data_IF_575780665191
#
_entry.id   IF_575780665191
#
_cell.length_a   1.000
_cell.length_b   1.000
_cell.length_c   1.000
_cell.angle_alpha   90.00
_cell.angle_beta   90.00
_cell.angle_gamma   90.00
#
_symmetry.space_group_name_H-M   'P 1'
#
loop_
_entity.id
_entity.type
_entity.pdbx_description
1 polymer ?
#
# COMPACT_ATOMS: atom_id res chain seq x y z
N UNK A 1 -26.58 -29.42 31.27
CA UNK A 1 -26.88 -28.81 30.20
C UNK A 1 -26.33 -27.25 29.82
N UNK A 2 -24.99 -26.57 29.58
CA UNK A 2 -25.03 -25.48 29.15
C UNK A 2 -25.74 -24.68 28.43
N UNK A 3 -27.01 -23.36 28.69
CA UNK A 3 -27.74 -23.09 27.90
C UNK A 3 -27.18 -22.34 26.49
N UNK A 4 -28.35 -23.08 25.77
CA UNK A 4 -27.77 -22.86 24.41
C UNK A 4 -27.82 -21.28 23.41
N UNK A 5 -28.90 -20.18 24.67
CA UNK A 5 -28.71 -19.33 24.68
C UNK A 5 -27.58 -18.56 25.14
N UNK A 6 -26.89 -19.20 25.76
CA UNK A 6 -25.41 -18.30 26.53
C UNK A 6 -23.94 -18.26 25.84
N UNK A 7 -24.47 -19.41 24.85
CA UNK A 7 -23.49 -20.23 23.95
C UNK A 7 -23.56 -19.13 22.67
N UNK A 8 -24.50 -18.68 22.21
CA UNK A 8 -25.42 -17.63 20.87
C UNK A 8 -25.02 -16.74 21.60
N UNK A 9 -25.00 -16.03 22.68
CA UNK A 9 -24.90 -14.81 22.94
C UNK A 9 -23.59 -14.16 23.14
N UNK A 10 -22.68 -15.27 22.69
CA UNK A 10 -20.94 -15.43 22.82
C UNK A 10 -20.66 -14.98 21.30
N UNK A 11 -21.10 -15.06 20.34
CA UNK A 11 -21.28 -15.51 19.03
C UNK A 11 -21.43 -14.33 18.63
N UNK A 12 -20.86 -13.06 18.64
CA UNK A 12 -20.89 -12.01 17.76
C UNK A 12 -20.46 -11.99 16.55
N UNK A 13 -19.32 -12.71 16.20
CA UNK A 13 -19.04 -12.77 14.72
C UNK A 13 -19.92 -14.00 13.71
N UNK A 14 -20.06 -12.74 12.87
CA UNK A 14 -20.31 -13.73 10.90
C UNK A 14 -19.70 -14.54 11.02
N UNK A 15 -20.12 -15.74 10.66
CA UNK A 15 -19.28 -17.24 10.25
C UNK A 15 -18.60 -16.25 8.36
N UNK A 16 -17.58 -16.54 8.46
CA UNK A 16 -17.22 -15.80 7.37
C UNK A 16 -16.12 -17.05 6.45
N UNK A 17 -15.40 -17.30 5.71
CA UNK A 17 -14.52 -17.76 4.82
C UNK A 17 -13.30 -17.49 5.53
N UNK A 18 -12.94 -17.22 6.71
CA UNK A 18 -11.64 -16.97 7.77
C UNK A 18 -11.93 -17.05 9.07
N UNK A 19 -11.22 -17.64 10.10
CA UNK A 19 -11.44 -17.71 11.05
C UNK A 19 -11.30 -16.63 11.94
N UNK A 20 -12.01 -16.26 13.09
CA UNK A 20 -11.31 -15.48 13.75
C UNK A 20 -10.26 -15.11 14.58
N UNK A 21 -9.26 -14.14 14.79
CA UNK A 21 -7.77 -14.54 15.18
C UNK A 21 -7.99 -13.69 16.15
N UNK A 22 -6.92 -13.93 17.15
CA UNK A 22 -7.42 -13.40 18.42
C UNK A 22 -5.92 -12.33 19.32
N UNK A 23 -4.96 -12.71 18.38
CA UNK A 23 -3.57 -12.67 18.96
C UNK A 23 -3.26 -11.17 17.55
N UNK A 24 -3.97 -10.54 16.82
CA UNK A 24 -3.37 -9.66 15.96
C UNK A 24 -3.46 -8.47 16.25
N UNK A 25 -2.47 -7.69 15.83
CA UNK A 25 -1.82 -6.05 16.01
C UNK A 25 -2.54 -4.93 14.76
N UNK A 26 -3.71 -4.20 15.52
CA UNK A 26 -4.07 -3.64 14.37
C UNK A 26 -3.93 -1.59 14.31
N UNK A 27 -3.91 -1.63 13.65
CA UNK A 27 -3.66 -0.03 13.58
C UNK A 27 -4.85 0.58 12.08
N UNK A 28 -5.51 1.75 13.47
CA UNK A 28 -6.16 2.19 12.74
C UNK A 28 -5.87 3.41 11.96
N UNK A 29 -6.30 3.74 10.67
CA UNK A 29 -6.08 4.73 10.24
C UNK A 29 -7.10 5.86 9.66
N UNK A 30 -6.95 7.00 9.87
CA UNK A 30 -7.94 7.86 9.24
C UNK A 30 -7.11 8.74 8.61
N UNK A 31 -8.43 8.73 7.83
CA UNK A 31 -8.13 9.73 6.13
C UNK A 31 -6.76 8.66 4.91
N UNK A 32 -7.19 9.88 4.11
CA UNK A 32 -6.06 8.81 2.66
C UNK A 32 -4.38 9.34 2.93
N UNK A 33 -4.10 10.18 3.80
CA UNK A 33 -2.78 10.54 3.50
C UNK A 33 -2.15 9.85 4.54
N UNK A 34 -2.27 8.97 6.11
CA UNK A 34 -1.73 8.40 6.83
C UNK A 34 -2.45 6.91 6.15
N UNK A 35 -2.69 6.48 5.26
CA UNK A 35 -3.29 5.17 4.57
C UNK A 35 -1.92 5.10 3.85
N UNK A 36 -1.96 6.12 2.59
CA UNK A 36 -1.50 5.98 1.61
C UNK A 36 0.47 6.29 1.76
N UNK A 37 0.78 6.79 3.35
CA UNK A 37 1.69 6.87 3.55
C UNK A 37 2.37 5.59 4.06
N UNK A 38 1.54 4.69 5.24
CA UNK A 38 2.16 3.41 5.99
C UNK A 38 2.29 2.50 4.30
N UNK A 39 1.24 2.28 3.40
CA UNK A 39 0.89 1.71 2.16
C UNK A 39 2.38 1.62 1.76
N UNK A 40 2.81 3.58 1.36
CA UNK A 40 4.51 3.54 0.52
C UNK A 40 5.69 3.14 1.72
N UNK A 41 5.11 2.60 3.05
CA UNK A 41 6.89 2.86 3.27
C UNK A 41 6.56 0.86 3.73
N UNK A 42 5.73 0.47 3.62
CA UNK A 42 5.00 -0.84 3.36
C UNK A 42 5.85 -1.51 2.06
N UNK A 43 5.38 -1.15 0.85
CA UNK A 43 5.91 -1.49 -0.21
C UNK A 43 7.48 -1.54 -0.54
N UNK A 44 7.83 -0.11 0.02
CA UNK A 44 9.56 -0.12 -0.07
C UNK A 44 9.78 -1.23 0.80
N UNK A 45 9.58 -1.78 1.60
CA UNK A 45 9.48 -2.67 2.82
C UNK A 45 9.51 -4.27 2.38
N UNK A 46 8.90 -4.38 1.30
CA UNK A 46 8.42 -5.68 0.90
C UNK A 46 9.65 -6.25 0.41
N UNK A 47 9.54 -7.72 0.70
CA UNK A 47 10.88 -8.93 0.77
C UNK A 47 10.59 -9.82 -0.27
N UNK A 48 8.87 -10.20 -0.31
CA UNK A 48 8.68 -11.38 -1.25
C UNK A 48 7.48 -11.04 -2.22
N UNK A 49 6.19 -10.12 -1.36
CA UNK A 49 5.45 -10.11 -2.27
C UNK A 49 4.78 -8.96 -2.22
N UNK A 50 3.81 -8.11 -2.88
CA UNK A 50 2.62 -7.02 -2.77
C UNK A 50 1.89 -7.24 -3.39
N UNK A 51 0.68 -8.01 -3.00
CA UNK A 51 -1.00 -7.82 -3.78
C UNK A 51 -1.44 -7.41 -3.31
N UNK A 52 -2.37 -6.32 -4.58
CA UNK A 52 -3.34 -5.42 -4.69
C UNK A 52 -4.55 -5.66 -5.41
N UNK A 53 -5.62 -5.54 -4.58
CA UNK A 53 -6.78 -5.70 -5.28
C UNK A 53 -7.82 -4.49 -5.49
N UNK A 54 -7.96 -3.66 -6.45
CA UNK A 54 -8.31 -2.84 -6.30
C UNK A 54 -10.02 -2.09 -7.21
N UNK A 55 -10.94 -1.15 -6.85
CA UNK A 55 -11.76 -1.31 -7.61
C UNK A 55 -11.35 0.22 -8.74
N UNK A 56 -10.47 1.11 -7.93
CA UNK A 56 -9.74 2.00 -8.64
C UNK A 56 -8.73 2.29 -8.75
N UNK A 57 -7.58 2.67 -9.50
CA UNK A 57 -6.37 3.17 -8.80
C UNK A 57 -5.49 4.03 -10.01
N UNK A 58 -5.23 5.07 -9.85
CA UNK A 58 -3.99 5.50 -10.66
C UNK A 58 -2.90 5.95 -10.91
N UNK A 59 -2.03 5.16 -11.65
CA UNK A 59 -0.36 4.24 -11.13
C UNK A 59 0.53 5.57 -11.32
N UNK A 60 0.45 6.91 -11.65
CA UNK A 60 0.62 8.28 -11.54
C UNK A 60 0.69 8.96 -10.06
N UNK A 61 -0.55 8.79 -9.25
CA UNK A 61 -0.44 9.16 -7.95
C UNK A 61 0.31 8.80 -6.87
N UNK A 62 1.08 9.89 -6.89
CA UNK A 62 1.80 10.53 -5.59
C UNK A 62 1.10 9.81 -4.24
N UNK A 63 1.59 8.98 -3.49
CA UNK A 63 1.27 8.32 -2.46
C UNK A 63 1.46 8.61 -1.12
N UNK A 64 2.90 9.86 -1.50
CA UNK A 64 3.57 10.34 -0.30
C UNK A 64 3.81 11.58 -0.71
N UNK A 65 3.48 12.54 -0.08
CA UNK A 65 3.35 13.89 -0.40
C UNK A 65 4.10 14.71 0.56
N UNK A 66 4.52 16.17 0.02
CA UNK A 66 4.66 17.46 1.08
C UNK A 66 5.69 16.78 2.41
N UNK A 67 5.63 17.39 3.47
CA UNK A 67 6.68 16.96 4.64
C UNK A 67 6.43 15.63 4.61
N UNK A 68 5.87 14.04 4.48
CA UNK A 68 6.07 13.57 4.93
C UNK A 68 7.19 12.48 3.65
N UNK A 69 7.15 13.27 2.62
CA UNK A 69 8.12 12.93 1.61
C UNK A 69 9.10 14.22 1.43
N UNK A 70 9.21 14.82 1.72
CA UNK A 70 10.46 15.72 2.25
C UNK A 70 9.45 16.56 3.62
N UNK A 71 10.48 16.73 4.33
CA UNK A 71 9.99 17.59 5.93
C UNK A 71 10.82 18.88 5.44
N UNK A 72 12.62 19.18 4.40
CA UNK A 72 12.87 20.36 4.72
C UNK A 72 14.13 20.01 3.57
N UNK A 73 14.86 21.15 3.35
CA UNK A 73 16.22 21.02 2.80
C UNK A 73 17.22 19.84 2.93
N UNK A 74 18.05 19.55 2.01
CA UNK A 74 18.28 18.03 2.43
C UNK A 74 19.61 18.90 4.07
N UNK A 75 20.11 17.90 4.62
CA UNK A 75 21.01 18.19 5.96
C UNK A 75 20.08 19.35 7.20
N UNK A 76 18.59 19.23 6.71
CA UNK A 76 17.98 20.36 7.56
C UNK A 76 17.75 19.31 9.38
N UNK A 77 17.59 20.33 10.14
CA UNK A 77 17.48 19.08 11.33
C UNK A 77 15.79 18.39 11.36
N UNK A 78 15.02 19.06 10.39
CA UNK A 78 13.32 17.90 10.05
C UNK A 78 13.89 17.01 8.60
N UNK A 79 14.66 17.43 7.87
CA UNK A 79 15.25 16.84 6.79
C UNK A 79 15.78 15.22 7.64
N UNK A 80 16.80 15.42 8.36
CA UNK A 80 17.07 14.49 9.00
C UNK A 80 16.64 13.92 9.81
N UNK A 81 15.13 14.31 10.51
CA UNK A 81 14.41 13.60 11.83
C UNK A 81 13.47 12.49 10.76
N UNK A 82 13.05 12.97 10.26
CA UNK A 82 12.22 12.50 9.11
C UNK A 82 13.25 10.89 7.92
N UNK A 83 14.01 11.32 7.54
CA UNK A 83 15.28 9.83 7.47
C UNK A 83 15.25 9.08 8.85
N UNK A 84 15.45 9.91 9.75
CA UNK A 84 16.13 8.56 11.32
C UNK A 84 14.39 7.58 11.61
N UNK A 85 13.33 8.88 11.47
CA UNK A 85 12.28 7.86 11.28
C UNK A 85 12.49 6.97 9.87
N UNK A 86 12.65 7.08 8.74
CA UNK A 86 12.48 5.94 7.61
C UNK A 86 13.68 4.95 8.07
N UNK A 87 14.59 5.06 8.83
CA UNK A 87 15.81 4.37 9.18
C UNK A 87 14.73 3.02 10.56
N UNK A 88 14.58 4.09 11.57
CA UNK A 88 13.74 3.54 12.55
C UNK A 88 12.71 2.32 12.23
N UNK A 89 11.91 2.72 11.05
CA UNK A 89 10.92 1.62 10.54
C UNK A 89 11.44 0.58 9.61
N UNK A 90 12.62 0.69 9.27
CA UNK A 90 13.42 -0.76 9.03
C UNK A 90 14.25 -0.25 7.20
N UNK A 91 13.71 0.85 6.84
CA UNK A 91 13.99 0.86 5.66
C UNK A 91 15.58 1.26 5.69
N UNK A 92 15.83 0.51 4.29
CA UNK A 92 17.70 0.50 3.73
C UNK A 92 17.90 1.57 3.19
N UNK A 93 19.34 1.57 3.42
CA UNK A 93 19.83 2.93 2.35
C UNK A 93 20.21 3.11 1.29
N UNK A 94 19.48 2.01 0.44
CA UNK A 94 19.02 1.94 -0.64
C UNK A 94 17.73 2.87 -0.77
N UNK A 95 16.44 2.36 -0.07
CA UNK A 95 15.41 2.46 -0.15
C UNK A 95 15.27 3.66 0.34
N UNK A 96 15.71 4.58 1.37
CA UNK A 96 16.09 6.10 1.75
C UNK A 96 16.53 6.74 0.67
N UNK A 97 17.35 6.47 -0.15
CA UNK A 97 18.12 6.92 -1.54
C UNK A 97 16.74 7.48 -2.23
N UNK A 98 16.12 5.45 -2.63
CA UNK A 98 15.26 5.98 -3.44
C UNK A 98 13.96 7.36 -3.31
N UNK A 99 13.84 7.08 -2.11
CA UNK A 99 12.71 8.27 -1.27
C UNK A 99 12.90 8.96 -1.52
N UNK A 100 14.64 9.88 -1.54
CA UNK A 100 14.75 11.26 -1.49
C UNK A 100 14.83 11.93 -3.12
N UNK A 101 15.14 10.74 -3.89
CA UNK A 101 15.16 10.90 -5.23
C UNK A 101 14.30 10.73 -6.65
N UNK A 102 13.01 10.29 -5.76
CA UNK A 102 12.30 9.88 -6.94
C UNK A 102 10.84 10.22 -6.18
N UNK A 103 9.95 10.86 -6.96
CA UNK A 103 8.74 10.88 -6.97
C UNK A 103 7.77 9.80 -6.28
N UNK A 104 7.07 9.47 -4.82
CA UNK A 104 6.44 8.91 -4.25
C UNK A 104 5.04 8.46 -4.98
N UNK A 105 5.06 7.90 -6.48
CA UNK A 105 4.28 7.52 -7.21
C UNK A 105 3.85 6.58 -7.08
N UNK A 106 2.84 5.99 -7.10
CA UNK A 106 2.47 4.34 -6.82
C UNK A 106 3.06 3.51 -7.69
N UNK A 107 2.97 3.92 -9.32
CA UNK A 107 3.83 3.70 -9.91
C UNK A 107 5.57 3.03 -10.28
N UNK A 108 5.98 4.01 -9.35
CA UNK A 108 7.70 4.16 -9.26
C UNK A 108 8.10 3.42 -8.06
N UNK A 109 6.97 3.28 -6.87
CA UNK A 109 7.02 2.57 -5.41
C UNK A 109 7.00 1.35 -5.78
N UNK A 110 5.97 0.77 -6.74
CA UNK A 110 5.75 -0.88 -6.69
C UNK A 110 6.53 -1.27 -8.24
N UNK A 111 7.17 -0.26 -8.92
CA UNK A 111 8.23 -0.60 -9.97
C UNK A 111 9.71 -0.58 -9.00
N UNK A 112 9.96 -0.29 -7.64
CA UNK A 112 11.22 -0.10 -6.96
C UNK A 112 10.91 -1.36 -6.18
N UNK A 113 9.70 -1.95 -5.97
CA UNK A 113 9.60 -3.25 -5.51
C UNK A 113 9.91 -4.32 -6.56
N UNK A 114 9.25 -4.18 -7.76
CA UNK A 114 9.81 -5.06 -8.88
C UNK A 114 11.42 -5.49 -8.78
N UNK A 115 11.98 -4.01 -8.87
CA UNK A 115 13.55 -3.95 -9.29
C UNK A 115 14.25 -4.91 -8.22
N UNK A 116 13.57 -4.73 -7.19
CA UNK A 116 14.53 -5.46 -6.19
C UNK A 116 14.27 -6.82 -5.68
N UNK A 117 13.48 -7.72 -6.51
CA UNK A 117 12.85 -9.13 -6.63
C UNK A 117 11.64 -9.31 -6.26
N UNK A 118 11.20 -8.41 -5.67
CA UNK A 118 9.51 -8.47 -4.62
C UNK A 118 8.28 -8.60 -6.38
N UNK A 119 7.67 -9.72 -6.01
CA UNK A 119 6.39 -10.40 -6.73
C UNK A 119 5.26 -9.28 -6.06
N UNK A 120 5.06 -8.25 -7.52
CA UNK A 120 4.28 -7.33 -7.23
C UNK A 120 3.14 -7.91 -8.30
N UNK A 121 1.31 -8.17 -7.85
CA UNK A 121 0.47 -8.54 -9.15
C UNK A 121 -0.52 -7.23 -8.40
N UNK A 122 -1.37 -6.86 -9.03
CA UNK A 122 -2.78 -6.55 -8.78
C UNK A 122 -3.83 -6.39 -9.51
N UNK A 123 -4.67 -7.01 -8.95
CA UNK A 123 -6.08 -7.39 -9.73
C UNK A 123 -6.87 -5.67 -9.70
N UNK A 124 -6.91 -5.44 -11.22
CA UNK A 124 -7.93 -4.14 -11.41
C UNK A 124 -9.18 -4.36 -11.98
N UNK A 125 -10.01 -3.71 -11.06
CA UNK A 125 -11.43 -3.47 -11.49
C UNK A 125 -11.47 -3.36 -13.08
N UNK A 126 -12.08 -3.81 -14.09
CA UNK A 126 -12.53 -3.34 -14.99
C UNK A 126 -13.53 -2.74 -15.45
N UNK A 127 -13.11 -1.17 -15.19
CA UNK A 127 -14.21 -0.27 -15.46
C UNK A 127 -15.74 -0.53 -16.40
N UNK A 128 -16.85 -0.22 -16.23
CA UNK A 128 -17.74 0.24 -17.14
C UNK A 128 -17.37 1.49 -17.70
N UNK A 129 -17.40 2.26 -18.82
CA UNK A 129 -17.22 3.37 -19.35
C UNK A 129 -17.99 4.62 -18.82
N UNK A 130 -19.35 3.89 -18.28
CA UNK A 130 -20.10 5.22 -17.73
C UNK A 130 -19.90 5.28 -16.36
N UNK A 131 -19.47 4.65 -15.70
CA UNK A 131 -18.80 4.80 -13.78
C UNK A 131 -17.47 4.76 -14.17
N UNK A 132 -16.77 5.00 -14.64
CA UNK A 132 -15.19 5.07 -14.72
C UNK A 132 -14.81 6.57 -14.17
N UNK A 133 -14.34 6.68 -13.08
CA UNK A 133 -13.27 7.94 -12.79
C UNK A 133 -12.31 7.60 -13.05
N UNK A 134 -11.69 6.55 -13.21
CA UNK A 134 -10.27 6.35 -13.88
C UNK A 134 -10.12 5.31 -15.17
N UNK A 135 -8.81 5.69 -15.75
CA UNK A 135 -9.09 4.85 -16.84
C UNK A 135 -8.17 3.51 -16.53
N UNK A 136 -8.80 2.58 -16.71
CA UNK A 136 -8.23 1.36 -16.15
C UNK A 136 -7.39 0.77 -17.19
N UNK A 137 -7.59 1.35 -18.46
CA UNK A 137 -6.43 0.40 -19.92
C UNK A 137 -5.00 1.01 -19.51
N UNK A 138 -5.12 2.16 -19.28
CA UNK A 138 -3.85 2.87 -19.26
C UNK A 138 -3.15 3.12 -17.93
N UNK A 139 -3.82 2.26 -16.79
CA UNK A 139 -3.20 2.28 -15.65
C UNK A 139 -2.78 0.34 -15.44
N UNK A 140 -3.37 -0.13 -16.24
CA UNK A 140 -3.19 -1.47 -16.61
C UNK A 140 -1.79 -1.27 -16.96
N UNK A 141 -1.87 -0.27 -18.89
CA UNK A 141 -0.48 -0.56 -19.35
C UNK A 141 0.83 -0.22 -18.65
N UNK A 142 0.78 1.11 -17.72
CA UNK A 142 1.52 2.01 -16.82
C UNK A 142 2.13 1.08 -16.07
N UNK A 143 1.04 -0.05 -15.27
CA UNK A 143 1.69 -1.42 -13.99
C UNK A 143 2.70 -1.97 -14.99
N UNK A 144 2.10 -2.59 -16.18
CA UNK A 144 2.79 -3.77 -16.63
C UNK A 144 4.26 -3.27 -17.26
N UNK A 145 4.24 -1.72 -17.45
CA UNK A 145 5.52 -1.12 -17.86
C UNK A 145 6.92 -1.15 -16.77
N UNK A 146 6.50 -1.08 -15.52
CA UNK A 146 6.97 -1.08 -14.53
C UNK A 146 7.57 -2.43 -13.71
N UNK A 147 7.49 -3.95 -15.03
CA UNK A 147 7.06 -5.21 -14.14
C UNK A 147 6.07 -5.62 -13.25
N UNK A 148 5.20 -4.77 -13.01
CA UNK A 148 4.11 -5.52 -11.92
C UNK A 148 3.41 -6.40 -12.74
N UNK A 149 2.85 -7.44 -12.54
CA UNK A 149 1.05 -8.48 -12.65
C UNK A 149 0.80 -8.10 -13.07
N UNK A 150 -0.07 -6.81 -13.42
CA UNK A 150 -1.63 -6.83 -13.44
C UNK A 150 -2.54 -7.33 -14.36
N UNK A 151 -3.74 -7.16 -13.82
CA UNK A 151 -4.58 -7.91 -14.64
C UNK A 151 -6.06 -7.30 -14.50
N UNK A 152 -7.18 -7.18 -15.15
CA UNK A 152 -8.09 -6.57 -15.31
C UNK A 152 -9.17 -7.71 -14.75
N UNK A 153 -10.08 -7.55 -14.22
CA UNK A 153 -11.61 -7.99 -13.43
C UNK A 153 -12.33 -8.21 -14.59
N UNK A 154 -12.39 -9.15 -14.93
CA UNK A 154 -13.55 -9.11 -16.06
C UNK A 154 -14.88 -9.05 -15.69
#
# INVERSE_FOLDING_TARGET
MQNLAEQQAKSWWAEGDTPVRHDSRVTYVTDGRAAMLLMCQHFIKAQRYIYLANWGMTAKMEIVRGTDHRAGPDGSPEQKALLTELQAIGLQSADINFWQTHDLSLQAVLGYAVSKGVEVKVLLWKSLPIFAHYNEQETYDEMKAVGVDCILDD
#
